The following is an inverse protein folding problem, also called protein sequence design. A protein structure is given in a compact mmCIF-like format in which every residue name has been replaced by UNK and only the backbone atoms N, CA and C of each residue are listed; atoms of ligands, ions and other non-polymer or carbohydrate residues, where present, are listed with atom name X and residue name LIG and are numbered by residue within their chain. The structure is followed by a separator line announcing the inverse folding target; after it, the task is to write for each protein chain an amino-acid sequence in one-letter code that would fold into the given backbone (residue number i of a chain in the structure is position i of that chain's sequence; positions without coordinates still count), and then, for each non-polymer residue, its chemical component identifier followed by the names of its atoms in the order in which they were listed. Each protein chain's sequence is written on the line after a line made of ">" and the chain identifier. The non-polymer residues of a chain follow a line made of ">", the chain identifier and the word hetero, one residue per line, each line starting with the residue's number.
data_IF_192517486703
#
_entry.id   IF_192517486703
#
_cell.length_a   1.000
_cell.length_b   1.000
_cell.length_c   1.000
_cell.angle_alpha   90.00
_cell.angle_beta   90.00
_cell.angle_gamma   90.00
#
_symmetry.space_group_name_H-M   'P 1'
#
loop_
_entity.id
_entity.type
_entity.pdbx_description
1 polymer ?
#
# COMPACT_ATOMS: atom_id res chain seq x y z
N UNK A 1 23.28 10.49 -0.56
CA UNK A 1 21.65 11.34 0.14
C UNK A 1 21.46 10.54 1.06
N UNK A 2 21.24 9.44 1.06
CA UNK A 2 21.03 8.17 1.74
C UNK A 2 21.71 7.37 2.52
N UNK A 3 22.59 7.85 3.38
CA UNK A 3 24.24 7.10 3.76
C UNK A 3 24.37 6.03 4.92
N UNK A 4 23.22 6.06 5.97
CA UNK A 4 22.87 5.51 6.79
C UNK A 4 22.89 4.05 6.79
N UNK A 5 22.93 2.81 8.01
CA UNK A 5 23.74 1.45 7.71
C UNK A 5 22.37 0.75 7.38
N UNK A 6 20.91 1.24 8.13
CA UNK A 6 19.80 0.62 7.75
C UNK A 6 18.88 2.28 6.91
N UNK A 7 17.95 2.07 5.93
CA UNK A 7 17.49 2.87 4.75
C UNK A 7 15.75 2.19 4.74
N UNK A 8 14.74 2.81 5.24
CA UNK A 8 13.54 2.64 4.99
C UNK A 8 12.58 3.54 3.85
N UNK A 9 12.12 3.04 3.36
CA UNK A 9 11.26 4.17 2.26
C UNK A 9 9.50 4.10 2.22
N UNK A 10 9.02 3.89 2.49
CA UNK A 10 7.21 4.02 2.38
C UNK A 10 6.61 5.23 1.78
N UNK A 11 5.66 4.34 0.83
CA UNK A 11 4.75 5.26 -0.23
C UNK A 11 3.32 4.62 -0.11
N UNK A 12 2.49 5.41 -0.52
CA UNK A 12 0.78 4.81 -0.68
C UNK A 12 0.53 5.84 -1.62
N UNK A 13 -0.01 5.10 -2.68
CA UNK A 13 -1.15 5.95 -3.89
C UNK A 13 -2.16 6.91 -2.90
N UNK A 14 -2.27 7.98 -3.52
CA UNK A 14 -3.41 8.95 -3.21
C UNK A 14 -4.27 9.25 -4.57
N UNK A 15 -3.95 9.07 -5.59
CA UNK A 15 -4.53 8.94 -6.98
C UNK A 15 -3.52 7.92 -7.91
N UNK A 16 -4.28 7.73 -8.67
CA UNK A 16 -3.75 6.28 -9.20
C UNK A 16 -2.49 7.01 -10.09
N UNK A 17 -1.33 6.14 -9.98
CA UNK A 17 0.04 6.48 -10.97
C UNK A 17 0.50 5.69 -10.92
N UNK A 18 1.62 5.65 -11.58
CA UNK A 18 2.85 4.30 -12.53
C UNK A 18 2.99 3.14 -11.80
N UNK A 19 3.02 3.46 -10.41
CA UNK A 19 3.52 2.76 -9.22
C UNK A 19 2.22 2.08 -8.28
N UNK A 20 1.55 2.70 -8.20
CA UNK A 20 0.38 2.11 -7.28
C UNK A 20 -1.03 2.81 -7.68
N UNK A 21 -1.79 2.08 -7.30
CA UNK A 21 -3.36 2.71 -7.46
C UNK A 21 -3.65 3.89 -6.31
N UNK A 22 -4.40 4.89 -6.86
CA UNK A 22 -5.12 5.40 -5.54
C UNK A 22 -6.09 4.70 -4.72
N UNK A 23 -6.01 5.48 -3.68
CA UNK A 23 -6.92 5.13 -2.70
C UNK A 23 -8.61 5.06 -3.20
N UNK A 24 -9.33 3.50 -2.96
CA UNK A 24 -10.45 3.20 -4.12
C UNK A 24 -11.76 2.74 -2.45
N UNK A 25 -12.97 3.73 -2.25
CA UNK A 25 -13.66 3.67 -1.33
C UNK A 25 -14.47 2.77 -1.98
N UNK A 26 -15.39 1.95 -1.20
CA UNK A 26 -16.47 0.91 -1.67
C UNK A 26 -17.53 1.01 -0.03
N UNK A 27 -18.14 -0.21 -0.29
CA UNK A 27 -19.17 -0.18 0.17
C UNK A 27 -18.25 -0.65 1.59
N UNK A 28 -18.50 0.30 2.95
CA UNK A 28 -17.44 -0.63 3.93
C UNK A 28 -16.05 -0.83 4.28
N UNK A 29 -15.80 0.09 3.26
CA UNK A 29 -14.17 -0.05 3.22
C UNK A 29 -13.45 0.70 2.44
N UNK A 30 -12.10 0.38 2.53
CA UNK A 30 -11.12 1.52 1.60
C UNK A 30 -10.13 -0.01 0.58
N UNK A 31 -9.50 0.48 -0.32
CA UNK A 31 -8.58 -0.23 -0.62
C UNK A 31 -7.13 0.50 -0.96
N UNK A 32 -6.11 0.40 -0.43
CA UNK A 32 -4.84 1.14 -0.57
C UNK A 32 -3.82 0.06 -1.18
N UNK A 33 -2.96 1.15 -1.68
CA UNK A 33 -1.24 0.25 -2.34
C UNK A 33 -0.52 0.73 -2.13
N UNK A 34 0.25 0.34 -1.21
CA UNK A 34 2.17 0.88 -0.87
C UNK A 34 2.98 0.09 -1.28
N UNK A 35 3.88 0.70 -1.52
CA UNK A 35 5.70 0.33 -2.23
C UNK A 35 6.12 0.51 -0.90
N UNK A 36 6.97 -0.21 -0.14
CA UNK A 36 7.94 -0.03 1.16
C UNK A 36 9.21 -1.29 0.41
N UNK A 37 10.19 -0.40 0.96
CA UNK A 37 11.16 -0.98 0.62
C UNK A 37 12.29 -0.83 1.93
N UNK A 38 12.88 -1.23 1.95
CA UNK A 38 14.09 -2.02 3.35
C UNK A 38 15.31 -2.54 2.82
N UNK A 39 16.52 -1.50 3.05
CA UNK A 39 17.98 -1.89 3.21
C UNK A 39 17.83 -2.89 4.00
N UNK A 40 17.70 -3.29 4.90
CA UNK A 40 17.91 -4.73 6.30
C UNK A 40 17.40 -5.95 5.93
N UNK A 41 15.85 -5.75 5.14
CA UNK A 41 15.71 -7.19 4.79
C UNK A 41 15.96 -7.10 3.14
N UNK A 42 16.72 -6.50 2.35
CA UNK A 42 16.50 -6.30 0.82
C UNK A 42 15.34 -6.61 0.41
N UNK A 43 14.11 -5.65 0.72
CA UNK A 43 13.19 -6.44 -0.11
C UNK A 43 12.48 -5.11 -0.53
N UNK A 44 11.45 -4.95 -1.53
CA UNK A 44 10.50 -4.04 -2.00
C UNK A 44 9.08 -4.96 -2.14
N UNK A 45 8.53 -4.48 -1.35
CA UNK A 45 6.80 -5.11 -0.88
C UNK A 45 5.96 -4.14 -1.44
N UNK A 46 5.26 -4.65 -2.61
CA UNK A 46 3.31 -4.14 -3.18
C UNK A 46 2.91 -4.55 -2.08
N UNK A 47 2.60 -3.71 -1.35
CA UNK A 47 1.05 -3.95 -0.39
C UNK A 47 -0.16 -3.11 -0.60
N UNK A 48 -1.18 -4.37 -0.73
CA UNK A 48 -2.43 -4.08 -1.82
C UNK A 48 -3.05 -4.59 -0.20
N UNK A 49 -4.10 -3.53 0.65
CA UNK A 49 -4.52 -3.40 1.68
C UNK A 49 -5.87 -3.37 1.49
N UNK A 50 -7.28 -4.36 1.78
CA UNK A 50 -8.30 -3.75 2.03
C UNK A 50 -8.54 -3.46 3.65
N UNK A 51 -8.92 -2.01 3.43
CA UNK A 51 -9.40 -1.50 4.91
C UNK A 51 -10.88 -2.17 5.17
N UNK A 52 -10.92 -2.74 6.20
CA UNK A 52 -12.84 -3.02 6.25
C UNK A 52 -13.23 -2.52 8.01
N UNK A 53 -14.18 -1.19 7.41
CA UNK A 53 -14.30 -0.36 8.39
C UNK A 53 -15.70 -1.17 9.14
N UNK A 54 -16.55 -1.62 8.33
CA UNK A 54 -17.67 -2.61 8.62
C UNK A 54 -17.49 -3.89 7.92
N UNK A 55 -18.75 -4.90 8.52
CA UNK A 55 -18.51 -6.09 7.84
C UNK A 55 -18.92 -5.75 6.29
N UNK A 56 -18.06 -6.18 5.41
CA UNK A 56 -18.43 -5.50 4.10
C UNK A 56 -19.10 -7.49 3.69
N UNK A 57 -20.09 -6.86 2.64
CA UNK A 57 -20.82 -8.22 1.79
C UNK A 57 -19.95 -8.84 0.91
N UNK A 58 -19.04 -8.09 0.49
CA UNK A 58 -18.30 -9.01 -0.55
C UNK A 58 -17.20 -8.10 -0.70
N UNK A 59 -15.97 -9.20 -0.47
CA UNK A 59 -14.60 -8.66 -0.88
C UNK A 59 -14.05 -8.63 -2.31
N UNK A 60 -13.69 -7.88 -2.80
CA UNK A 60 -13.32 -8.24 -4.18
C UNK A 60 -11.42 -8.48 -4.38
N UNK A 61 -11.23 -9.03 -4.88
CA UNK A 61 -9.41 -9.54 -4.93
C UNK A 61 -8.92 -9.11 -5.62
N UNK A 62 -8.97 -8.94 -7.25
CA UNK A 62 -8.58 -7.93 -8.04
C UNK A 62 -9.45 -6.60 -8.47
#
# INVERSE_FOLDING_TARGET
>A
LASGETVLFAACGITPGTLMEGVRFFQGGARTQSLVISSQSKTARFVDTVHMFEQPKYIQLS
#
